data_IF_385249130632
#
_entry.id   IF_385249130632
#
_cell.length_a   1.000
_cell.length_b   1.000
_cell.length_c   1.000
_cell.angle_alpha   90.00
_cell.angle_beta   90.00
_cell.angle_gamma   90.00
#
_symmetry.space_group_name_H-M   'P 1'
#
loop_
_entity.id
_entity.type
_entity.pdbx_description
1 polymer ?
#
# COMPACT_ATOMS: atom_id res chain seq x y z
N UNK A 1 -19.92 17.17 37.48
CA UNK A 1 -19.37 16.05 37.58
C UNK A 1 -19.68 15.45 36.05
N UNK A 2 -18.13 14.99 35.97
CA UNK A 2 -17.74 14.79 34.70
C UNK A 2 -18.60 13.00 34.46
N UNK A 3 -19.09 13.01 33.05
CA UNK A 3 -19.54 11.33 32.85
C UNK A 3 -19.19 11.48 31.58
N UNK A 4 -17.54 10.96 31.49
CA UNK A 4 -16.80 10.01 30.13
C UNK A 4 -17.32 8.59 29.85
N UNK A 5 -18.74 8.32 29.25
CA UNK A 5 -18.20 6.86 29.03
C UNK A 5 -17.21 6.43 28.48
N UNK A 6 -16.68 5.34 29.06
CA UNK A 6 -15.81 4.75 28.23
C UNK A 6 -16.49 4.02 26.70
N UNK A 7 -16.29 4.12 26.04
CA UNK A 7 -16.54 3.48 24.91
C UNK A 7 -15.52 2.36 24.47
N UNK A 8 -15.82 1.31 24.42
CA UNK A 8 -14.84 0.31 24.28
C UNK A 8 -14.76 0.15 22.79
N UNK A 9 -13.50 0.72 22.52
CA UNK A 9 -12.46 0.74 21.14
C UNK A 9 -12.13 -0.35 20.43
N UNK A 10 -13.16 -1.03 20.14
CA UNK A 10 -12.94 -2.82 19.36
C UNK A 10 -12.55 -2.36 18.60
N UNK A 11 -10.47 -2.99 18.57
CA UNK A 11 -9.99 -3.27 17.65
C UNK A 11 -9.52 -2.25 16.63
N UNK A 12 -8.67 -1.63 17.30
CA UNK A 12 -7.82 -0.70 15.79
C UNK A 12 -6.70 -0.77 15.24
N UNK A 13 -6.78 -2.46 15.15
CA UNK A 13 -5.46 -2.42 14.32
C UNK A 13 -5.06 -1.70 13.10
N UNK A 14 -4.33 -0.76 13.55
CA UNK A 14 -3.85 -0.44 12.17
C UNK A 14 -2.72 -1.11 11.29
N UNK A 15 -2.83 -1.57 10.75
CA UNK A 15 -2.31 -1.87 9.95
C UNK A 15 -0.31 -1.05 9.37
N UNK A 16 0.60 -1.74 9.97
CA UNK A 16 1.43 -0.66 10.28
C UNK A 16 2.80 -1.75 8.79
N UNK A 17 3.89 -0.49 8.51
CA UNK A 17 4.63 -1.06 7.35
C UNK A 17 5.24 -2.02 7.72
N UNK A 18 5.62 -3.03 8.66
CA UNK A 18 6.10 -3.42 8.96
C UNK A 18 5.06 -5.10 9.83
N UNK A 19 4.16 -4.70 9.44
CA UNK A 19 3.31 -5.96 9.02
C UNK A 19 3.34 -6.25 7.45
N UNK A 20 3.62 -5.31 6.57
CA UNK A 20 3.23 -5.77 5.31
C UNK A 20 4.93 -5.90 4.83
N UNK A 21 5.70 -5.12 4.94
CA UNK A 21 7.05 -5.44 4.69
C UNK A 21 8.46 -6.19 5.13
N UNK A 22 8.87 -7.29 4.87
CA UNK A 22 9.65 -8.08 5.77
C UNK A 22 11.41 -7.61 5.02
N UNK A 23 11.24 -7.43 3.96
CA UNK A 23 12.23 -6.28 3.91
C UNK A 23 12.43 -5.31 2.85
N UNK A 24 12.70 -4.05 2.90
CA UNK A 24 13.16 -2.95 2.18
C UNK A 24 14.23 -2.90 1.85
N UNK A 25 14.75 -2.90 0.68
CA UNK A 25 15.55 -2.83 -0.33
C UNK A 25 15.56 -1.64 -1.28
N UNK A 26 14.36 -0.88 -1.85
CA UNK A 26 14.65 0.06 -2.49
C UNK A 26 13.17 0.84 -2.42
N UNK A 27 12.90 2.12 -1.35
CA UNK A 27 11.53 2.68 -1.48
C UNK A 27 11.73 4.39 -2.23
N UNK A 28 10.90 4.71 -2.72
CA UNK A 28 10.90 6.32 -2.56
C UNK A 28 9.80 6.88 -2.64
N UNK A 29 9.65 8.25 -2.28
CA UNK A 29 8.82 9.16 -2.32
C UNK A 29 8.24 9.19 -3.57
N UNK A 30 6.97 8.84 -3.51
CA UNK A 30 6.57 9.60 -5.10
C UNK A 30 4.81 10.07 -4.63
N UNK A 31 4.18 10.75 -5.74
CA UNK A 31 2.86 10.92 -5.35
C UNK A 31 1.81 10.07 -5.96
N UNK A 32 0.66 9.60 -4.57
CA UNK A 32 -0.36 8.54 -4.71
C UNK A 32 -1.48 9.27 -4.86
N UNK A 33 -2.48 8.94 -5.74
CA UNK A 33 -3.69 8.80 -5.70
C UNK A 33 -4.85 8.25 -5.07
N UNK A 34 -5.21 9.29 -4.01
CA UNK A 34 -6.54 8.67 -3.62
C UNK A 34 -7.64 8.33 -4.43
N UNK A 35 -8.35 6.92 -4.73
CA UNK A 35 -9.31 7.30 -5.31
C UNK A 35 -10.86 8.03 -4.94
N UNK A 36 -11.38 8.31 -5.93
CA UNK A 36 -12.74 8.81 -5.24
C UNK A 36 -13.86 8.07 -4.70
N UNK A 37 -14.04 7.75 -3.23
CA UNK A 37 -14.94 7.23 -2.70
C UNK A 37 -14.07 6.30 -1.75
N UNK A 38 -12.98 6.31 -1.46
CA UNK A 38 -11.95 5.87 -0.11
C UNK A 38 -11.72 7.15 0.72
N UNK A 39 -11.54 6.37 1.99
CA UNK A 39 -10.88 7.76 2.87
C UNK A 39 -9.67 7.75 3.42
N UNK A 40 -8.96 5.92 2.87
CA UNK A 40 -7.96 5.95 3.57
C UNK A 40 -7.35 4.85 2.55
N UNK A 41 -6.02 4.70 1.97
CA UNK A 41 -5.61 3.35 1.47
C UNK A 41 -4.41 3.28 2.42
N UNK A 42 -4.67 1.70 3.05
CA UNK A 42 -3.60 0.83 3.71
C UNK A 42 -2.56 0.87 3.36
N UNK A 43 -1.21 0.80 4.34
CA UNK A 43 -0.29 0.20 3.87
C UNK A 43 -0.27 -1.11 3.53
N UNK A 44 0.19 -1.65 2.19
CA UNK A 44 0.05 -3.11 1.35
C UNK A 44 -0.53 -2.80 0.22
N UNK A 45 -1.66 -1.40 0.15
CA UNK A 45 -2.07 -1.05 -1.39
C UNK A 45 -1.02 -1.10 -2.29
N UNK A 46 -1.19 -2.45 -3.31
CA UNK A 46 -1.11 -2.46 -4.66
C UNK A 46 -0.88 -1.29 -5.59
N UNK A 47 0.33 -0.77 -6.16
CA UNK A 47 0.17 0.47 -6.85
C UNK A 47 0.86 -0.03 -8.18
N UNK A 48 0.45 1.00 -8.98
CA UNK A 48 0.79 1.10 -10.79
C UNK A 48 1.10 2.32 -10.89
N UNK A 49 2.51 2.81 -11.46
CA UNK A 49 3.16 4.16 -11.81
C UNK A 49 2.04 4.41 -12.83
N UNK A 50 1.82 5.47 -13.19
CA UNK A 50 1.70 6.36 -14.45
C UNK A 50 2.74 7.02 -15.24
N UNK A 51 3.90 7.53 -14.57
CA UNK A 51 4.51 8.44 -15.13
C UNK A 51 6.23 8.22 -14.67
N UNK A 52 6.37 6.70 -14.89
CA UNK A 52 7.97 5.97 -14.81
C UNK A 52 8.03 6.32 -13.46
N UNK A 53 7.43 6.21 -12.27
CA UNK A 53 8.02 6.29 -10.67
C UNK A 53 7.55 7.60 -10.07
N UNK A 54 7.36 8.90 -10.94
CA UNK A 54 6.29 10.13 -10.20
C UNK A 54 5.37 10.03 -9.48
N UNK A 55 4.60 9.17 -10.27
CA UNK A 55 2.41 9.22 -9.63
C UNK A 55 2.30 8.08 -10.06
N UNK A 56 2.10 7.63 -9.06
CA UNK A 56 0.96 5.93 -8.40
C UNK A 56 -0.33 6.43 -8.02
N UNK A 57 -0.94 5.33 -8.89
CA UNK A 57 -2.53 4.97 -8.57
C UNK A 57 -2.47 3.29 -8.33
N UNK A 58 -3.25 3.76 -7.30
CA UNK A 58 -4.21 1.90 -7.48
C UNK A 58 -4.44 1.06 -8.40
N UNK A 59 -3.46 -0.35 -8.54
CA UNK A 59 -3.61 -0.82 -9.23
C UNK A 59 -4.52 -1.83 -9.83
N UNK A 60 -5.61 -1.18 -11.16
CA UNK A 60 -6.67 -2.58 -11.84
C UNK A 60 -6.32 -3.46 -11.24
N UNK A 61 -6.89 -4.13 -11.78
CA UNK A 61 -6.86 -5.77 -12.53
C UNK A 61 -6.24 -5.84 -13.82
N UNK A 62 -5.37 -6.71 -13.98
CA UNK A 62 -4.61 -7.00 -15.03
C UNK A 62 -3.24 -5.75 -15.59
N UNK A 63 -2.99 -4.35 -14.71
CA UNK A 63 -2.11 -3.92 -14.67
C UNK A 63 -0.74 -4.08 -14.19
N UNK A 64 0.10 -3.50 -14.92
CA UNK A 64 1.48 -4.10 -14.67
C UNK A 64 1.94 -3.54 -13.46
N UNK A 65 1.68 -3.83 -12.26
CA UNK A 65 1.78 -3.56 -10.91
C UNK A 65 3.10 -3.62 -10.55
N UNK A 66 3.59 -2.29 -10.00
CA UNK A 66 5.49 -2.47 -9.69
C UNK A 66 5.32 -1.10 -8.73
N UNK A 67 4.64 -1.33 -7.44
CA UNK A 67 5.06 -0.17 -6.68
C UNK A 67 3.94 -1.12 -5.38
N UNK A 68 4.38 -0.92 -4.08
CA UNK A 68 3.64 -1.01 -2.83
C UNK A 68 3.39 -0.21 -1.56
N UNK A 69 2.49 0.62 -1.38
CA UNK A 69 1.99 1.55 -0.68
C UNK A 69 2.78 1.15 0.89
N UNK A 70 3.65 2.03 0.96
CA UNK A 70 4.64 1.77 2.60
C UNK A 70 3.85 2.17 4.11
N UNK A 71 2.97 3.34 4.01
CA UNK A 71 2.01 4.50 4.74
C UNK A 71 0.77 4.75 4.41
N UNK A 72 0.06 4.53 5.39
CA UNK A 72 -1.33 4.84 5.17
C UNK A 72 -1.74 5.76 4.70
N UNK A 73 -2.16 6.37 3.49
CA UNK A 73 -2.48 7.58 2.73
C UNK A 73 -4.15 8.21 3.10
N UNK A 74 -4.65 9.23 3.87
CA UNK A 74 -5.82 9.84 3.92
C UNK A 74 -5.94 11.03 2.93
N UNK A 75 -5.29 11.45 2.33
CA UNK A 75 -5.56 12.49 1.12
C UNK A 75 -4.62 12.20 0.13
N UNK A 76 -4.22 12.65 -1.39
CA UNK A 76 -3.94 12.17 -2.43
C UNK A 76 -2.29 13.48 -2.17
N UNK A 77 -1.14 12.95 -2.29
CA UNK A 77 -0.43 13.34 -1.75
C UNK A 77 1.41 12.39 -1.74
N UNK A 78 2.53 13.21 -1.30
CA UNK A 78 3.72 11.97 -1.43
C UNK A 78 3.44 11.26 -0.36
N UNK A 79 3.70 9.65 -0.38
CA UNK A 79 3.70 8.56 0.15
C UNK A 79 5.09 7.73 -0.05
N UNK A 80 5.67 7.02 0.65
CA UNK A 80 6.55 6.32 0.81
C UNK A 80 6.11 4.83 -0.21
N UNK A 81 6.64 4.41 -1.34
CA UNK A 81 6.21 3.34 -2.13
C UNK A 81 7.66 2.62 -2.17
N UNK A 82 7.42 0.78 -1.85
CA UNK A 82 8.32 -0.01 -2.06
C UNK A 82 8.58 -0.22 -3.25
N UNK A 83 9.62 -0.40 -4.11
CA UNK A 83 9.83 -0.29 -5.74
C UNK A 83 10.53 -1.78 -5.42
N UNK A 84 11.07 -2.33 -4.65
CA UNK A 84 12.28 -3.45 -4.77
C UNK A 84 12.01 -4.39 -3.03
N UNK A 85 11.72 -5.65 -3.05
CA UNK A 85 11.84 -5.82 -1.66
C UNK A 85 11.26 -7.38 -1.26
N UNK A 86 10.79 -7.38 -0.16
CA UNK A 86 10.14 -8.67 0.13
C UNK A 86 8.83 -7.90 1.12
N UNK A 87 7.56 -8.48 0.58
CA UNK A 87 6.09 -8.05 1.49
C UNK A 87 5.64 -9.32 1.68
N UNK A 88 4.81 -9.24 2.41
CA UNK A 88 3.47 -10.20 3.48
C UNK A 88 2.29 -10.54 2.01
N UNK A 89 2.36 -11.63 1.00
CA UNK A 89 1.22 -11.70 0.76
C UNK A 89 -0.02 -11.19 1.35
N UNK A 90 -0.36 -12.14 2.39
CA UNK A 90 -1.65 -11.92 3.23
C UNK A 90 -1.86 -10.55 3.77
N UNK A 91 -0.92 -9.79 3.57
CA UNK A 91 -1.26 -8.37 3.56
C UNK A 91 -0.80 -7.12 2.35
N UNK A 92 -1.39 -7.88 1.01
CA UNK A 92 -1.33 -7.06 0.74
C UNK A 92 -2.91 -6.85 0.06
N UNK A 93 -3.56 -5.70 -0.20
CA UNK A 93 -4.96 -5.21 -0.46
C UNK A 93 -4.40 -4.22 -2.57
N UNK A 94 -5.84 -4.83 -2.66
CA UNK A 94 -6.12 -4.92 -4.24
C UNK A 94 -5.23 -5.66 -5.18
N UNK A 95 -4.69 -6.90 -4.43
CA UNK A 95 -3.93 -7.76 -5.17
C UNK A 95 -4.69 -8.94 -6.22
N UNK A 96 -4.27 -8.81 -7.53
CA UNK A 96 -4.83 -9.89 -8.22
C UNK A 96 -3.89 -10.92 -8.90
N UNK A 97 -3.93 -12.00 -9.34
CA UNK A 97 -3.13 -13.09 -9.94
C UNK A 97 -1.98 -12.56 -11.14
N UNK A 98 -2.68 -11.76 -11.58
CA UNK A 98 -2.04 -10.39 -12.97
C UNK A 98 -1.10 -10.14 -12.78
N UNK A 99 -1.13 -9.82 -11.26
CA UNK A 99 0.40 -8.62 -10.95
C UNK A 99 1.14 -9.42 -10.41
N UNK A 100 1.20 -10.97 -9.88
CA UNK A 100 2.05 -11.11 -9.16
C UNK A 100 3.68 -11.11 -10.09
N UNK A 101 3.12 -11.76 -11.75
CA UNK A 101 4.41 -11.57 -12.34
C UNK A 101 4.93 -10.45 -12.58
N UNK A 102 4.27 -9.13 -12.57
CA UNK A 102 4.83 -7.80 -12.81
C UNK A 102 5.03 -7.48 -11.18
N UNK A 103 4.88 -7.78 -10.37
CA UNK A 103 5.88 -7.78 -9.02
C UNK A 103 6.73 -8.63 -9.00
N UNK A 104 6.48 -9.74 -9.34
CA UNK A 104 8.26 -10.28 -9.26
C UNK A 104 9.41 -9.71 -10.32
N UNK A 105 9.00 -9.56 -11.38
CA UNK A 105 9.54 -8.87 -12.21
C UNK A 105 10.39 -7.53 -12.12
N UNK A 106 9.30 -7.06 -10.94
CA UNK A 106 10.29 -5.74 -10.39
C UNK A 106 10.62 -6.04 -8.79
N UNK A 107 11.31 -7.01 -9.06
CA UNK A 107 11.74 -7.61 -7.70
C UNK A 107 11.14 -7.58 -6.27
N UNK A 108 9.65 -7.40 -6.59
CA UNK A 108 9.04 -7.36 -5.33
C UNK A 108 8.52 -8.94 -4.67
N UNK A 109 8.88 -9.79 -4.23
CA UNK A 109 9.18 -10.56 -3.81
C UNK A 109 7.62 -11.07 -2.42
N UNK A 110 6.87 -11.56 -3.08
CA UNK A 110 5.43 -11.89 -2.33
C UNK A 110 6.03 -13.32 -1.58
N UNK A 111 5.85 -13.56 -0.34
CA UNK A 111 6.02 -14.64 1.11
C UNK A 111 4.92 -14.87 2.16
#
# INVERSE_FOLDING_TARGET
MSNFIGANVTNVTKKNQSDVVIKKVISTVANVTLPEGEEVLEPGQVLVTMNGGATFDVAAVDAEANGILCEALTATGDAEVLLIGVVREKYLTGLDVSHKEHLFANKIILK
#
